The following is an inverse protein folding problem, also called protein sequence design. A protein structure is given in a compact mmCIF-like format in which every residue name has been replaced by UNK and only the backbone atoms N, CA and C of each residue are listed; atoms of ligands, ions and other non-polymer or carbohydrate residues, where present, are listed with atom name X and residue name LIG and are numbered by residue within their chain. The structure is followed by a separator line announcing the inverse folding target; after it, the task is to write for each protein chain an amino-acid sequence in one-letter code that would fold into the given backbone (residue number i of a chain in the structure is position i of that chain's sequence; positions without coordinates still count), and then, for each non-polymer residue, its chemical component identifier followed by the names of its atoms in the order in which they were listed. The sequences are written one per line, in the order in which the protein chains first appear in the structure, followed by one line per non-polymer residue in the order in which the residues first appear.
data_IF_664374467122
#
_entry.id   IF_664374467122
#
_cell.length_a   1.000
_cell.length_b   1.000
_cell.length_c   1.000
_cell.angle_alpha   90.00
_cell.angle_beta   90.00
_cell.angle_gamma   90.00
#
_symmetry.space_group_name_H-M   'P 1'
#
loop_
_entity.id
_entity.type
_entity.pdbx_description
1 polymer ?
#
# COMPACT_ATOMS: atom_id res chain seq x y z
N UNK A 1 3.62 1.04 -2.67
CA UNK A 1 2.39 0.13 -1.52
C UNK A 1 1.77 -0.71 -2.90
N UNK A 2 2.33 -0.50 -4.05
CA UNK A 2 1.37 -2.45 -4.55
C UNK A 2 2.27 -3.41 -4.63
N UNK A 3 3.61 -2.53 -5.19
CA UNK A 3 4.71 -3.77 -5.02
C UNK A 3 4.84 -4.65 -3.23
N UNK A 4 4.05 -4.28 -2.38
CA UNK A 4 3.71 -4.40 -0.41
C UNK A 4 2.64 -4.99 -0.18
N UNK A 5 1.97 -4.84 -1.07
CA UNK A 5 0.30 -5.39 -1.01
C UNK A 5 0.41 -6.42 -2.34
N UNK A 6 -0.87 -7.67 -1.67
CA UNK A 6 -1.39 -8.65 -2.62
C UNK A 6 -2.58 -8.20 -2.71
N UNK A 7 -3.02 -8.73 -4.64
CA UNK A 7 -4.38 -8.23 -4.93
C UNK A 7 -5.81 -8.12 -4.20
N UNK A 8 -5.76 -9.21 -3.09
CA UNK A 8 -6.77 -9.08 -2.27
C UNK A 8 -6.25 -7.85 -1.20
N UNK A 9 -5.45 -6.84 -1.11
CA UNK A 9 -5.09 -6.24 -0.21
C UNK A 9 -5.07 -4.98 -1.05
N UNK A 10 -6.16 -4.21 -1.61
CA UNK A 10 -6.53 -3.21 -2.24
C UNK A 10 -5.86 -3.02 -3.66
N UNK A 11 -6.07 -3.73 -4.67
CA UNK A 11 -5.20 -4.04 -5.98
C UNK A 11 -3.83 -4.17 -5.75
N UNK A 12 -2.84 -4.75 -4.72
CA UNK A 12 -1.92 -5.00 -4.87
C UNK A 12 -1.12 -5.41 -5.92
N UNK A 13 -0.02 -5.88 -5.97
CA UNK A 13 0.26 -6.82 -7.08
C UNK A 13 1.57 -8.26 -6.41
N UNK A 14 1.65 -7.90 -4.80
CA UNK A 14 2.50 -9.13 -4.09
C UNK A 14 2.45 -10.63 -4.49
N UNK A 15 2.97 -11.08 -5.03
CA UNK A 15 2.62 -12.94 -5.54
C UNK A 15 2.15 -12.92 -6.61
N UNK A 16 1.59 -12.12 -7.66
CA UNK A 16 1.63 -12.01 -9.13
C UNK A 16 3.06 -12.17 -9.62
N UNK A 17 2.87 -12.84 -11.12
CA UNK A 17 4.59 -13.07 -11.64
C UNK A 17 4.95 -11.92 -12.87
N UNK A 18 5.22 -10.99 -11.93
CA UNK A 18 5.32 -9.53 -12.31
C UNK A 18 5.48 -9.31 -13.89
N UNK A 19 6.63 -10.52 -14.07
CA UNK A 19 7.51 -10.31 -15.34
C UNK A 19 6.83 -10.74 -16.58
N UNK A 20 6.19 -11.85 -16.66
CA UNK A 20 5.33 -12.28 -17.40
C UNK A 20 3.88 -11.39 -17.33
N UNK A 21 3.79 -10.13 -16.61
CA UNK A 21 2.57 -9.18 -16.94
C UNK A 21 2.93 -8.12 -17.04
N UNK A 22 4.00 -7.99 -17.66
CA UNK A 22 4.98 -7.00 -18.27
C UNK A 22 5.19 -5.74 -16.50
N UNK A 23 5.04 -6.27 -16.09
CA UNK A 23 4.93 -5.37 -14.48
C UNK A 23 6.64 -4.80 -14.27
N UNK A 24 6.94 -3.63 -14.10
CA UNK A 24 8.17 -3.29 -13.94
C UNK A 24 8.23 -3.83 -12.44
N UNK A 25 9.93 -4.52 -12.30
CA UNK A 25 10.28 -4.31 -10.68
C UNK A 25 9.92 -2.93 -10.15
N UNK A 26 9.64 -2.50 -8.59
CA UNK A 26 9.90 -1.16 -7.95
C UNK A 26 10.98 -0.08 -8.10
N UNK A 27 12.14 -1.33 -8.05
CA UNK A 27 13.34 -0.51 -8.86
C UNK A 27 13.33 0.00 -9.96
N UNK A 28 12.72 -0.60 -10.73
CA UNK A 28 13.16 -0.17 -12.35
C UNK A 28 12.00 1.24 -12.02
N UNK A 29 10.61 0.59 -11.40
CA UNK A 29 9.18 1.86 -11.47
C UNK A 29 10.64 3.49 -10.92
N UNK A 30 11.13 2.57 -9.71
CA UNK A 30 11.69 4.12 -8.63
C UNK A 30 12.73 5.21 -9.88
N UNK A 31 13.39 4.04 -10.35
CA UNK A 31 14.55 4.79 -11.15
C UNK A 31 13.82 5.09 -12.36
N UNK A 32 12.90 4.81 -13.15
CA UNK A 32 12.34 5.92 -14.19
C UNK A 32 11.30 6.90 -13.84
N UNK A 33 11.24 7.01 -12.61
CA UNK A 33 10.23 8.35 -12.17
C UNK A 33 11.50 9.22 -11.82
N UNK A 34 12.88 8.99 -10.99
CA UNK A 34 13.56 10.03 -10.43
C UNK A 34 14.22 10.74 -11.74
N UNK A 35 14.46 9.60 -12.87
CA UNK A 35 14.91 10.41 -13.68
C UNK A 35 14.23 11.40 -14.40
N UNK A 36 13.06 11.59 -14.68
CA UNK A 36 12.13 12.87 -15.07
C UNK A 36 11.32 13.73 -13.91
N UNK A 37 11.06 13.09 -12.59
CA UNK A 37 10.49 13.92 -11.32
C UNK A 37 11.52 15.12 -11.13
N UNK A 38 11.45 16.24 -11.61
CA UNK A 38 12.54 17.59 -11.35
C UNK A 38 11.92 18.33 -9.55
N UNK A 39 13.31 18.06 -8.69
CA UNK A 39 13.23 18.91 -7.35
C UNK A 39 12.45 17.75 -6.62
N UNK A 40 12.76 16.83 -6.59
CA UNK A 40 11.93 15.24 -5.49
C UNK A 40 12.96 14.63 -4.97
N UNK A 41 12.94 14.61 -3.83
CA UNK A 41 13.69 13.70 -2.91
C UNK A 41 13.70 12.22 -3.09
N UNK A 42 14.71 11.50 -2.98
CA UNK A 42 14.67 9.93 -3.03
C UNK A 42 13.43 9.33 -1.99
N UNK A 43 12.68 8.50 -2.20
CA UNK A 43 11.73 7.99 -1.95
C UNK A 43 12.73 7.26 -0.51
N UNK A 44 12.43 7.36 0.22
CA UNK A 44 12.90 6.70 2.00
C UNK A 44 12.10 5.86 2.26
N UNK A 45 12.69 4.29 2.74
CA UNK A 45 12.02 3.44 3.71
C UNK A 45 10.85 3.97 5.17
N UNK A 46 10.97 5.29 5.08
CA UNK A 46 10.64 6.14 6.35
C UNK A 46 8.99 6.20 5.38
N UNK A 47 8.94 7.02 4.00
CA UNK A 47 7.71 7.27 3.55
C UNK A 47 7.25 6.29 2.71
N UNK A 48 7.39 4.70 2.90
CA UNK A 48 6.52 4.37 2.41
C UNK A 48 6.09 3.03 3.24
N UNK A 49 6.59 2.95 5.09
CA UNK A 49 6.10 2.62 5.68
C UNK A 49 5.01 4.02 6.69
N UNK A 50 5.36 4.87 6.42
CA UNK A 50 4.44 5.72 6.53
C UNK A 50 2.88 5.95 5.97
N UNK A 51 3.25 5.45 4.73
CA UNK A 51 2.16 5.67 3.60
C UNK A 51 0.95 4.44 3.91
N UNK A 52 1.77 3.04 4.64
CA UNK A 52 1.21 2.07 4.92
C UNK A 52 0.19 2.41 6.00
N UNK A 53 0.45 3.00 7.24
CA UNK A 53 0.08 3.25 8.22
C UNK A 53 -0.73 4.65 8.13
N UNK A 54 -0.53 5.24 7.44
CA UNK A 54 -1.66 6.53 6.87
C UNK A 54 -3.03 5.39 6.15
N UNK A 55 -2.82 4.77 5.29
CA UNK A 55 -4.03 3.69 4.75
C UNK A 55 -4.56 3.24 5.44
N UNK A 56 -3.54 2.33 6.55
CA UNK A 56 -4.18 1.84 7.72
C UNK A 56 -5.58 2.45 8.83
N UNK A 57 -5.23 3.50 9.30
CA UNK A 57 -5.47 4.76 9.66
C UNK A 57 -7.08 5.12 9.23
N UNK A 58 -7.00 5.44 7.76
CA UNK A 58 -7.93 5.30 6.52
C UNK A 58 -8.91 4.44 6.53
N UNK A 59 -8.42 3.13 7.00
CA UNK A 59 -9.49 2.25 6.72
C UNK A 59 -10.38 1.51 8.43
N UNK A 60 -9.64 2.00 9.43
CA UNK A 60 -9.83 2.08 10.41
C UNK A 60 -11.51 3.28 10.57
N UNK A 61 -11.19 4.55 10.07
CA UNK A 61 -11.78 5.49 9.87
C UNK A 61 -13.15 5.39 8.97
N UNK A 62 -12.97 4.66 8.00
CA UNK A 62 -13.66 4.32 7.15
C UNK A 62 -15.32 2.75 7.91
N UNK A 63 -14.07 2.04 9.14
CA UNK A 63 -15.23 1.19 9.54
C UNK A 63 -15.53 1.74 10.54
N UNK A 64 -15.09 3.03 11.32
CA UNK A 64 -16.18 3.54 12.22
C UNK A 64 -17.21 4.17 11.98
N UNK A 65 -16.95 4.63 10.52
CA UNK A 65 -18.67 5.27 9.74
C UNK A 65 -19.31 4.48 9.44
N UNK A 66 -18.96 3.38 8.98
CA UNK A 66 -19.87 1.80 8.78
C UNK A 66 -20.63 1.37 9.96
N UNK A 67 -19.30 1.24 11.09
CA UNK A 67 -20.51 0.81 12.73
C UNK A 67 -21.72 2.07 13.01
N UNK A 68 -20.80 3.30 13.09
CA UNK A 68 -21.97 4.69 13.09
C UNK A 68 -23.12 4.55 12.36
N UNK A 69 -23.11 3.71 11.27
CA UNK A 69 -24.19 4.08 10.09
C UNK A 69 -24.42 4.78 9.11
N UNK A 70 -22.99 6.01 8.85
CA UNK A 70 -23.30 7.22 8.45
C UNK A 70 -22.04 6.72 7.48
N UNK A 71 -21.27 5.58 6.96
CA UNK A 71 -20.66 5.11 5.30
C UNK A 71 -21.74 5.60 4.52
N UNK A 72 -21.02 6.15 3.43
CA UNK A 72 -22.46 6.31 2.08
C UNK A 72 -22.00 5.07 1.13
N UNK A 73 -20.89 4.66 1.21
CA UNK A 73 -20.37 3.97 0.32
C UNK A 73 -20.71 2.93 0.56
N UNK A 74 -21.15 1.69 -0.86
CA UNK A 74 -21.47 -0.02 -0.15
C UNK A 74 -20.57 -0.97 -0.09
N UNK A 75 -18.98 -0.29 -0.57
CA UNK A 75 -18.36 -1.43 -0.01
C UNK A 75 -17.56 -0.87 1.08
N UNK A 76 -17.64 -0.18 1.70
CA UNK A 76 -17.23 0.59 2.82
C UNK A 76 -16.73 -0.55 3.88
N UNK A 77 -17.73 -1.68 3.87
CA UNK A 77 -17.42 -3.24 5.00
C UNK A 77 -15.99 -3.69 4.41
N UNK A 78 -16.55 -4.15 3.34
CA UNK A 78 -15.06 -5.19 2.62
C UNK A 78 -13.81 -4.21 2.86
N UNK A 79 -14.17 -2.89 2.90
CA UNK A 79 -12.64 -2.44 3.32
C UNK A 79 -12.11 -2.38 4.42
N UNK A 80 -12.77 -3.08 5.36
CA UNK A 80 -12.53 -2.67 6.68
C UNK A 80 -11.26 -3.90 7.15
N UNK A 81 -10.99 -4.74 7.12
CA UNK A 81 -10.38 -5.93 7.35
C UNK A 81 -8.74 -5.34 6.74
N UNK A 82 -8.57 -4.36 6.28
CA UNK A 82 -7.17 -4.02 4.98
C UNK A 82 -6.96 -2.67 6.44
N UNK A 83 -7.18 -2.54 7.35
CA UNK A 83 -6.38 -1.38 8.08
C UNK A 83 -5.70 -2.77 9.07
N UNK A 84 -6.20 -3.86 9.35
CA UNK A 84 -4.66 -4.47 10.33
C UNK A 84 -4.10 -5.40 9.44
N UNK A 85 -4.44 -5.37 7.87
CA UNK A 85 -3.53 -6.11 6.59
C UNK A 85 -2.36 -4.74 6.02
N UNK A 86 -2.42 -3.62 6.49
CA UNK A 86 -1.62 -2.45 5.63
C UNK A 86 -0.72 -1.89 7.29
N UNK A 87 -1.31 -2.22 8.11
CA UNK A 87 -0.36 -2.55 9.65
C UNK A 87 0.30 -3.27 9.59
N UNK A 88 0.24 -4.33 9.08
CA UNK A 88 1.17 -6.02 9.14
C UNK A 88 1.83 -5.77 7.82
N UNK A 89 1.85 -5.18 6.96
CA UNK A 89 2.33 -4.74 5.60
C UNK A 89 3.59 -3.51 6.12
N UNK A 90 3.42 -2.63 6.76
CA UNK A 90 4.06 -1.64 7.31
C UNK A 90 5.49 -2.19 8.20
N UNK A 91 4.81 -3.13 9.48
CA UNK A 91 5.92 -3.56 10.13
C UNK A 91 6.42 -5.32 9.62
N UNK A 92 6.07 -5.44 8.56
CA UNK A 92 7.25 -6.56 7.49
C UNK A 92 7.97 -5.37 6.86
N UNK A 93 7.81 -4.63 6.31
CA UNK A 93 8.91 -3.69 5.78
C UNK A 93 9.98 -2.81 7.07
N UNK A 94 9.52 -2.91 8.07
CA UNK A 94 10.09 -2.02 9.35
C UNK A 94 11.19 -3.26 9.56
N UNK A 95 10.87 -4.13 9.71
CA UNK A 95 11.14 -5.82 10.43
C UNK A 95 12.54 -6.07 9.19
N UNK A 96 12.08 -5.83 8.49
CA UNK A 96 13.39 -5.84 7.55
C UNK A 96 12.77 -7.14 6.28
N UNK A 97 11.80 -7.86 6.64
CA UNK A 97 11.24 -9.01 6.03
C UNK A 97 10.85 -9.31 5.04
N UNK A 98 10.73 -7.64 4.35
CA UNK A 98 10.45 -7.73 2.79
C UNK A 98 11.64 -6.40 2.25
N UNK A 99 12.08 -6.71 0.68
CA UNK A 99 13.11 -6.01 0.32
C UNK A 99 12.20 -4.67 0.00
N UNK A 100 13.34 -3.87 0.00
CA UNK A 100 12.56 -2.54 -0.51
C UNK A 100 12.81 -2.20 -2.17
#
# INVERSE_FOLDING_TARGET
MPWHSSPDEYGGILGLDQAALGIPTQREFLDHYFAYAVLTAPLQHFHLVFAMFRFAVIFVGIADRVMAGSAVAADAADVSPLAGRFAARAMEVIDGTRPW
#
